data_IF_954474309268
#
_entry.id   IF_954474309268
#
_cell.length_a   1.000
_cell.length_b   1.000
_cell.length_c   1.000
_cell.angle_alpha   90.00
_cell.angle_beta   90.00
_cell.angle_gamma   90.00
#
_symmetry.space_group_name_H-M   'P 1'
#
loop_
_entity.id
_entity.type
_entity.pdbx_description
1 polymer ?
#
# COMPACT_ATOMS: atom_id res chain seq x y z
N UNK A 1 21.69 5.29 -8.28
CA UNK A 1 21.23 5.47 -9.24
C UNK A 1 22.06 4.16 -10.49
N UNK A 2 23.23 3.76 -10.16
CA UNK A 2 23.89 2.89 -10.92
C UNK A 2 23.43 1.45 -10.66
N UNK A 3 23.41 1.44 -9.72
CA UNK A 3 22.73 -0.27 -8.81
C UNK A 3 21.58 -0.35 -10.20
N UNK A 4 20.42 0.28 -10.03
CA UNK A 4 18.80 0.03 -10.44
C UNK A 4 19.19 -0.01 -11.89
N UNK A 5 20.09 0.48 -12.57
CA UNK A 5 20.28 0.28 -13.96
C UNK A 5 20.87 -1.26 -14.46
N UNK A 6 21.59 -1.74 -13.52
CA UNK A 6 22.46 -2.92 -13.97
C UNK A 6 21.43 -4.04 -13.63
N UNK A 7 20.60 -3.68 -12.55
CA UNK A 7 19.24 -4.88 -12.35
C UNK A 7 17.97 -4.78 -12.97
N UNK A 8 18.04 -3.25 -13.93
CA UNK A 8 16.67 -3.16 -14.42
C UNK A 8 16.92 -4.40 -15.88
N UNK A 9 17.99 -4.69 -16.73
CA UNK A 9 18.16 -5.73 -17.45
C UNK A 9 17.78 -6.96 -17.27
N UNK A 10 18.38 -7.71 -16.06
CA UNK A 10 18.23 -8.80 -15.93
C UNK A 10 16.85 -9.34 -14.76
N UNK A 11 16.44 -8.09 -14.73
CA UNK A 11 14.71 -8.38 -14.06
C UNK A 11 14.30 -9.08 -14.97
N UNK A 12 14.08 -9.79 -16.04
CA UNK A 12 12.77 -10.26 -16.24
C UNK A 12 11.43 -10.43 -15.73
N UNK A 13 10.79 -9.48 -15.20
CA UNK A 13 9.66 -9.37 -14.39
C UNK A 13 8.76 -10.86 -15.27
N UNK A 14 8.97 -12.20 -15.11
CA UNK A 14 7.97 -13.18 -15.20
C UNK A 14 6.47 -12.66 -14.84
N UNK A 15 5.29 -12.64 -15.29
CA UNK A 15 4.37 -12.28 -15.71
C UNK A 15 3.21 -12.72 -13.93
N UNK A 16 3.32 -13.48 -13.20
CA UNK A 16 2.30 -13.98 -12.12
C UNK A 16 2.64 -14.54 -10.69
N UNK A 17 3.67 -13.35 -10.41
CA UNK A 17 4.53 -13.07 -8.83
C UNK A 17 3.66 -12.56 -8.06
N UNK A 18 3.50 -12.78 -6.42
CA UNK A 18 2.98 -12.01 -5.56
C UNK A 18 3.89 -10.66 -5.66
N UNK A 19 5.46 -10.96 -5.73
CA UNK A 19 5.95 -9.76 -5.08
C UNK A 19 5.83 -8.74 -6.72
N UNK A 20 5.91 -9.23 -7.45
CA UNK A 20 5.52 -8.99 -9.12
C UNK A 20 4.37 -7.87 -8.60
N UNK A 21 2.99 -8.36 -7.89
CA UNK A 21 1.65 -7.93 -7.49
C UNK A 21 2.07 -6.53 -6.93
N UNK A 22 2.61 -6.82 -5.74
CA UNK A 22 3.32 -6.06 -4.70
C UNK A 22 4.35 -4.53 -5.43
N UNK A 23 4.89 -4.93 -6.21
CA UNK A 23 6.14 -4.17 -7.13
C UNK A 23 5.27 -3.46 -8.04
N UNK A 24 4.48 -3.80 -8.70
CA UNK A 24 3.08 -2.81 -9.49
C UNK A 24 2.44 -2.17 -8.85
N UNK A 25 2.20 -1.98 -7.66
CA UNK A 25 1.06 -1.53 -6.91
C UNK A 25 1.97 -0.75 -5.73
N UNK A 26 3.67 -0.76 -5.74
CA UNK A 26 4.46 -0.28 -4.84
C UNK A 26 3.91 1.16 -4.31
N UNK A 27 3.70 1.60 -4.64
CA UNK A 27 2.86 3.09 -4.44
C UNK A 27 1.83 3.11 -3.28
N UNK A 28 0.34 2.55 -3.59
CA UNK A 28 -0.44 2.15 -2.57
C UNK A 28 0.19 1.41 -1.00
N UNK A 29 1.06 0.73 -1.46
CA UNK A 29 1.32 -0.23 -0.28
C UNK A 29 2.34 0.84 0.96
N UNK A 30 3.41 1.57 -0.22
CA UNK A 30 4.15 2.61 0.59
C UNK A 30 3.44 3.57 1.25
N UNK A 31 1.93 4.62 0.51
CA UNK A 31 1.36 5.63 1.29
C UNK A 31 0.49 4.70 2.07
N UNK A 32 0.10 2.97 2.38
CA UNK A 32 -0.80 2.44 3.12
C UNK A 32 -0.21 2.38 4.36
N UNK A 33 1.45 1.91 4.27
CA UNK A 33 2.18 1.67 5.40
C UNK A 33 2.30 3.05 6.32
N UNK A 34 2.37 3.97 5.68
CA UNK A 34 2.40 5.41 6.26
C UNK A 34 1.47 6.09 7.23
N UNK A 35 0.09 5.43 6.78
CA UNK A 35 -1.16 5.46 7.28
C UNK A 35 -1.27 4.90 8.47
N UNK A 36 -0.86 3.12 8.23
CA UNK A 36 -0.87 2.51 8.90
C UNK A 36 -0.27 3.01 10.38
N UNK A 37 0.85 2.83 10.42
CA UNK A 37 2.43 3.22 11.09
C UNK A 37 1.92 4.55 12.01
N UNK A 38 0.89 5.44 11.49
CA UNK A 38 -0.05 6.67 12.16
C UNK A 38 -1.35 5.60 12.84
N UNK A 39 -1.83 4.94 12.31
CA UNK A 39 -2.84 4.14 13.54
C UNK A 39 -2.16 3.00 14.32
N UNK A 40 -1.68 2.71 14.09
CA UNK A 40 -1.07 2.14 15.48
C UNK A 40 -0.15 2.64 16.41
N UNK A 41 0.08 3.32 16.09
CA UNK A 41 0.64 4.75 17.12
C UNK A 41 -0.24 4.46 18.06
N UNK A 42 -2.03 4.85 18.21
CA UNK A 42 -3.15 5.04 19.33
C UNK A 42 -3.01 3.27 19.47
N UNK A 43 -2.02 2.71 19.23
CA UNK A 43 -2.12 1.28 19.71
C UNK A 43 -1.81 0.98 20.67
N UNK A 44 -0.07 1.56 20.47
CA UNK A 44 1.08 1.69 21.37
C UNK A 44 1.07 2.45 22.21
N UNK A 45 0.72 3.64 22.26
CA UNK A 45 0.58 4.55 23.50
C UNK A 45 0.09 3.62 24.78
N UNK A 46 -1.54 3.60 24.30
CA UNK A 46 -2.23 2.90 25.65
C UNK A 46 -1.36 1.28 26.83
N UNK A 47 -0.74 0.49 25.24
CA UNK A 47 -0.32 -0.60 25.94
C UNK A 47 1.23 -0.94 26.49
N UNK A 48 2.11 0.25 26.14
CA UNK A 48 3.64 0.58 26.39
C UNK A 48 4.21 -0.02 27.78
N UNK A 49 2.64 0.44 28.56
CA UNK A 49 2.86 0.42 30.30
C UNK A 49 2.79 -1.02 30.82
N UNK A 50 1.67 -1.60 29.99
CA UNK A 50 1.37 -2.92 30.31
C UNK A 50 1.96 -4.08 29.45
N UNK A 51 2.42 -4.25 28.41
CA UNK A 51 3.14 -5.32 27.68
C UNK A 51 4.57 -5.04 27.99
N UNK A 52 5.46 -6.06 27.84
CA UNK A 52 6.99 -6.07 27.38
C UNK A 52 7.09 -5.63 26.32
N UNK A 53 8.58 -4.73 26.54
CA UNK A 53 8.79 -3.92 25.21
C UNK A 53 9.25 -5.05 23.59
N UNK A 54 9.77 -5.85 23.84
CA UNK A 54 9.45 -7.18 22.93
C UNK A 54 8.78 -7.93 22.01
N UNK A 55 7.91 -8.27 23.20
CA UNK A 55 6.26 -8.86 22.83
C UNK A 55 5.66 -7.48 21.92
N UNK A 56 5.58 -6.56 22.80
CA UNK A 56 5.07 -5.02 22.24
C UNK A 56 5.40 -4.78 20.76
N UNK A 57 6.87 -4.83 20.06
CA UNK A 57 7.69 -4.32 19.32
C UNK A 57 6.87 -5.69 18.04
N UNK A 58 7.09 -6.67 18.69
CA UNK A 58 6.85 -7.99 17.73
C UNK A 58 5.04 -7.62 17.06
N UNK A 59 4.14 -7.74 18.59
CA UNK A 59 2.75 -7.43 17.95
C UNK A 59 2.50 -6.17 17.04
N UNK A 60 2.88 -5.21 17.24
CA UNK A 60 2.90 -3.90 16.83
C UNK A 60 3.37 -4.03 14.80
N UNK A 61 4.76 -4.84 15.13
CA UNK A 61 5.21 -4.97 13.54
C UNK A 61 4.25 -5.88 12.78
N UNK A 62 3.53 -6.73 13.39
CA UNK A 62 2.64 -7.81 12.70
C UNK A 62 0.90 -6.81 12.21
N UNK A 63 0.79 -6.12 13.45
CA UNK A 63 -0.26 -5.58 12.97
C UNK A 63 0.21 -4.45 11.82
N UNK A 64 0.87 -3.96 12.08
CA UNK A 64 1.53 -2.45 11.11
C UNK A 64 1.16 -3.22 9.50
N UNK A 65 2.04 -4.34 9.04
CA UNK A 65 1.86 -5.11 8.23
C UNK A 65 0.49 -5.57 7.70
N UNK A 66 -0.23 -6.44 8.58
CA UNK A 66 -1.46 -6.85 8.16
C UNK A 66 -2.53 -5.43 7.89
N UNK A 67 -2.63 -4.37 8.38
CA UNK A 67 -3.10 -3.09 8.60
C UNK A 67 -2.56 -2.25 7.31
N UNK A 68 -1.41 -2.16 6.72
CA UNK A 68 -1.01 -1.76 5.49
C UNK A 68 -1.51 -2.63 4.38
N UNK A 69 -1.33 -3.81 4.55
CA UNK A 69 -2.22 -4.77 3.41
C UNK A 69 -3.61 -4.56 3.22
N UNK A 70 -4.40 -4.09 4.23
CA UNK A 70 -5.81 -3.74 4.20
C UNK A 70 -5.86 -2.75 3.58
N UNK A 71 -4.91 -2.05 3.95
CA UNK A 71 -5.55 -0.19 3.65
C UNK A 71 -5.21 -0.32 1.99
N UNK A 72 -3.84 -0.95 1.47
CA UNK A 72 -3.35 -0.89 0.50
C UNK A 72 -4.96 -1.09 -0.73
N UNK A 73 -5.43 -2.48 -0.07
CA UNK A 73 -6.26 -2.96 -0.81
C UNK A 73 -7.51 -2.31 -1.13
N UNK A 74 -7.85 -1.58 0.28
CA UNK A 74 -8.38 -0.54 -0.29
C UNK A 74 -8.23 0.93 -1.13
N UNK A 75 -7.57 1.32 -1.07
CA UNK A 75 -6.97 2.38 -1.93
C UNK A 75 -7.13 1.89 -3.17
N UNK A 76 -6.11 0.81 -3.29
CA UNK A 76 -6.26 0.50 -5.07
C UNK A 76 -7.90 0.23 -5.88
N UNK A 77 -9.40 -0.31 -4.90
CA UNK A 77 -10.41 -0.43 -5.09
C UNK A 77 -10.75 1.00 -5.32
N UNK A 78 -10.31 1.96 -4.28
CA UNK A 78 -10.77 3.46 -4.44
C UNK A 78 -10.81 3.94 -5.90
N UNK A 79 -9.42 3.95 -6.10
CA UNK A 79 -8.97 4.41 -7.54
C UNK A 79 -9.52 3.91 -8.34
N UNK A 80 -9.85 2.39 -8.32
CA UNK A 80 -10.40 2.17 -9.84
C UNK A 80 -11.81 2.59 -9.53
N UNK A 81 -12.23 2.96 -8.59
CA UNK A 81 -13.93 3.77 -8.63
C UNK A 81 -13.68 5.34 -9.65
N UNK A 82 -12.45 5.94 -8.56
CA UNK A 82 -12.26 6.62 -8.75
C UNK A 82 -12.10 7.29 -10.65
N UNK A 83 -11.62 6.36 -11.04
CA UNK A 83 -10.66 6.16 -12.63
C UNK A 83 -12.24 5.93 -13.45
N UNK A 84 -13.35 5.09 -13.03
CA UNK A 84 -14.46 5.03 -13.59
C UNK A 84 -15.66 5.71 -13.67
N UNK A 85 -15.28 6.93 -12.62
CA UNK A 85 -16.40 7.98 -12.57
C UNK A 85 -15.43 9.12 -13.17
N UNK A 86 -13.77 9.40 -13.31
CA UNK A 86 -13.43 9.90 -14.60
C UNK A 86 -14.10 9.81 -15.71
N UNK A 87 -13.65 8.15 -16.23
CA UNK A 87 -14.25 8.39 -17.59
C UNK A 87 -16.07 8.25 -17.83
N UNK A 88 -16.67 8.56 -17.12
CA UNK A 88 -18.18 8.45 -17.03
C UNK A 88 -17.87 9.59 -17.33
N UNK A 89 -17.44 11.12 -16.59
CA UNK A 89 -17.69 12.10 -16.46
C UNK A 89 -17.25 12.70 -17.93
N UNK A 90 -16.08 12.28 -18.84
CA UNK A 90 -15.42 12.72 -20.02
C UNK A 90 -16.27 12.15 -20.35
N UNK A 91 -17.25 11.06 -21.15
CA UNK A 91 -17.56 10.92 -21.65
C UNK A 91 -19.31 11.61 -21.90
N UNK A 92 -19.79 12.12 -20.86
CA UNK A 92 -20.98 12.76 -20.33
C UNK A 92 -20.42 14.22 -20.93
N UNK A 93 -18.94 14.66 -21.00
CA UNK A 93 -19.02 16.02 -21.45
C UNK A 93 -18.42 16.31 -22.76
N UNK A 94 -17.49 15.11 -23.11
CA UNK A 94 -17.55 15.06 -24.45
C UNK A 94 -18.89 14.51 -25.31
N UNK A 95 -20.05 14.06 -25.10
CA UNK A 95 -21.30 14.13 -26.25
C UNK A 95 -21.95 15.39 -25.67
N UNK A 96 -21.76 16.37 -25.10
CA UNK A 96 -22.74 17.67 -25.13
C UNK A 96 -21.58 18.99 -25.30
N UNK A 97 -20.54 18.79 -26.26
CA UNK A 97 -19.85 19.83 -27.32
C UNK A 97 -19.91 18.96 -28.31
#
# INVERSE_FOLDING_TARGET
MITVFVLYNRLKITKDNFINYIGKNAIFYYFAQGVSSSLVYFMVVPLQDNIHWGVLILMVYLVNVVLAIFIAELLKKIDALGWNTLIWLRRKTASAG
#
